data_IF_386281905684
#
_entry.id   IF_386281905684
#
_cell.length_a   1.000
_cell.length_b   1.000
_cell.length_c   1.000
_cell.angle_alpha   90.00
_cell.angle_beta   90.00
_cell.angle_gamma   90.00
#
_symmetry.space_group_name_H-M   'P 1'
#
loop_
_entity.id
_entity.type
_entity.pdbx_description
1 polymer ?
#
# COMPACT_ATOMS: atom_id res chain seq x y z
N UNK A 1 -15.37 -33.61 8.52
CA UNK A 1 -15.49 -31.78 8.63
C UNK A 1 -13.55 -31.56 8.67
N UNK A 2 -13.11 -30.76 8.03
CA UNK A 2 -11.77 -30.23 8.26
C UNK A 2 -11.78 -29.08 8.74
N UNK A 3 -10.72 -28.97 9.47
CA UNK A 3 -10.79 -27.30 9.87
C UNK A 3 -11.09 -26.28 9.34
N UNK A 4 -10.61 -26.01 7.70
CA UNK A 4 -11.13 -25.48 6.77
C UNK A 4 -12.62 -25.03 6.74
N UNK A 5 -13.09 -25.99 6.69
CA UNK A 5 -14.55 -26.70 6.54
C UNK A 5 -15.50 -25.80 8.02
N UNK A 6 -14.85 -25.77 9.02
CA UNK A 6 -15.41 -25.83 10.37
C UNK A 6 -15.00 -24.44 10.51
N UNK A 7 -14.01 -23.54 10.30
CA UNK A 7 -13.50 -22.18 10.09
C UNK A 7 -14.85 -21.39 9.12
N UNK A 8 -14.84 -22.05 7.93
CA UNK A 8 -16.26 -21.44 6.82
C UNK A 8 -17.88 -21.85 7.38
N UNK A 9 -18.09 -22.92 7.99
CA UNK A 9 -19.11 -22.81 8.78
C UNK A 9 -19.40 -21.97 9.64
N UNK A 10 -18.26 -21.66 10.75
CA UNK A 10 -18.44 -20.59 11.37
C UNK A 10 -18.50 -19.05 10.99
N UNK A 11 -17.55 -18.69 9.80
CA UNK A 11 -17.91 -17.09 8.64
C UNK A 11 -19.63 -17.19 8.44
N UNK A 12 -19.82 -18.89 8.21
CA UNK A 12 -21.76 -18.35 7.56
C UNK A 12 -22.49 -18.33 9.22
N UNK A 13 -22.39 -18.89 9.95
CA UNK A 13 -23.57 -18.53 11.16
C UNK A 13 -23.24 -17.88 11.95
N UNK A 14 -21.77 -16.82 11.93
CA UNK A 14 -21.34 -15.38 12.69
C UNK A 14 -21.20 -13.86 11.91
N UNK A 15 -21.02 -14.51 10.58
CA UNK A 15 -20.52 -12.62 10.35
C UNK A 15 -21.46 -12.36 9.62
N UNK A 16 -21.39 -10.84 9.19
CA UNK A 16 -22.78 -10.33 8.57
C UNK A 16 -23.40 -10.87 7.28
N UNK A 17 -24.61 -10.43 7.12
CA UNK A 17 -25.08 -11.00 5.52
C UNK A 17 -24.29 -10.37 4.57
N UNK A 18 -24.15 -8.89 4.92
CA UNK A 18 -23.05 -8.40 3.86
C UNK A 18 -21.52 -8.58 3.92
N UNK A 19 -21.39 -9.74 4.72
CA UNK A 19 -19.45 -10.48 4.38
C UNK A 19 -19.58 -10.99 2.76
N UNK A 20 -18.14 -10.65 2.74
CA UNK A 20 -17.93 -11.44 1.79
C UNK A 20 -16.95 -13.27 2.62
N UNK A 21 -18.25 -14.09 2.06
CA UNK A 21 -17.60 -15.74 2.89
C UNK A 21 -16.23 -16.17 1.84
N UNK A 22 -15.44 -16.82 2.83
CA UNK A 22 -14.18 -17.50 2.12
C UNK A 22 -14.84 -18.75 1.27
N UNK A 23 -15.95 -19.59 2.11
CA UNK A 23 -16.54 -20.07 1.04
C UNK A 23 -17.12 -19.72 -0.85
N UNK A 24 -17.62 -18.83 -0.50
CA UNK A 24 -18.33 -17.66 -2.08
C UNK A 24 -17.19 -17.13 -2.68
N UNK A 25 -15.96 -17.39 -2.94
CA UNK A 25 -14.96 -16.36 -3.18
C UNK A 25 -15.22 -16.78 -4.56
N UNK A 26 -14.95 -15.91 -5.10
CA UNK A 26 -14.83 -15.98 -6.91
C UNK A 26 -13.85 -16.96 -7.14
N UNK A 27 -13.07 -17.15 -6.70
CA UNK A 27 -11.49 -17.98 -6.65
C UNK A 27 -10.44 -17.69 -7.03
N UNK A 28 -9.66 -18.02 -7.35
CA UNK A 28 -8.22 -17.56 -8.43
C UNK A 28 -8.48 -17.73 -9.97
N UNK A 29 -7.30 -17.80 -10.46
CA UNK A 29 -6.97 -17.80 -11.93
C UNK A 29 -6.82 -18.95 -12.12
N UNK A 30 -5.28 -19.19 -11.65
CA UNK A 30 -5.20 -21.30 -11.84
C UNK A 30 -5.89 -21.87 -10.58
N UNK A 31 -6.24 -22.90 -11.17
CA UNK A 31 -6.93 -23.70 -10.00
C UNK A 31 -6.26 -24.11 -8.94
N UNK A 32 -6.42 -24.62 -7.83
CA UNK A 32 -5.14 -25.34 -6.75
C UNK A 32 -6.52 -25.98 -5.64
N UNK A 33 -5.50 -27.29 -4.92
CA UNK A 33 -6.01 -27.88 -4.11
C UNK A 33 -6.40 -26.77 -3.06
N UNK A 34 -8.01 -27.33 -2.27
CA UNK A 34 -7.85 -26.47 -1.12
C UNK A 34 -7.36 -26.63 0.24
N UNK A 35 -6.88 -26.07 1.00
CA UNK A 35 -6.19 -26.01 1.83
C UNK A 35 -7.09 -27.61 2.98
N UNK A 36 -7.04 -27.97 3.67
CA UNK A 36 -7.53 -28.58 5.09
C UNK A 36 -7.62 -27.94 6.04
N UNK A 37 -6.52 -26.65 6.35
CA UNK A 37 -6.66 -25.86 7.77
C UNK A 37 -7.13 -25.03 7.53
N UNK A 38 -6.91 -24.14 6.22
CA UNK A 38 -6.96 -22.38 5.87
C UNK A 38 -7.82 -22.11 4.89
N UNK A 39 -9.27 -21.37 4.94
CA UNK A 39 -9.83 -20.60 4.13
C UNK A 39 -8.65 -20.17 3.32
N UNK A 40 -9.57 -19.96 1.99
CA UNK A 40 -8.54 -19.06 0.99
C UNK A 40 -8.06 -17.66 1.17
N UNK A 41 -9.00 -16.57 1.89
CA UNK A 41 -8.81 -15.40 2.66
C UNK A 41 -7.09 -15.64 3.23
N UNK A 42 -6.99 -16.70 4.34
CA UNK A 42 -6.09 -16.96 5.02
C UNK A 42 -4.27 -16.97 4.04
N UNK A 43 -5.14 -18.05 3.27
CA UNK A 43 -4.02 -18.21 2.22
C UNK A 43 -3.05 -17.22 1.45
N UNK A 44 -3.87 -16.35 1.36
CA UNK A 44 -3.90 -15.24 0.47
C UNK A 44 -3.00 -14.37 1.59
N UNK A 45 -3.18 -13.92 2.58
CA UNK A 45 -2.65 -13.13 3.52
C UNK A 45 -1.33 -13.79 3.70
N UNK A 46 -1.38 -15.35 3.92
CA UNK A 46 0.11 -15.95 4.12
C UNK A 46 1.18 -15.69 2.69
N UNK A 47 0.59 -15.58 1.91
CA UNK A 47 1.09 -15.80 0.25
C UNK A 47 2.05 -14.16 0.43
N UNK A 48 1.18 -13.05 1.16
CA UNK A 48 1.22 -11.47 0.89
C UNK A 48 2.98 -11.41 2.03
N UNK A 49 2.48 -11.77 2.86
CA UNK A 49 3.59 -11.51 4.06
C UNK A 49 4.92 -12.93 3.49
N UNK A 50 4.76 -13.87 2.79
CA UNK A 50 5.75 -14.60 2.37
C UNK A 50 6.49 -13.74 0.97
N UNK A 51 5.85 -12.88 0.48
CA UNK A 51 6.29 -12.04 -0.75
C UNK A 51 7.61 -11.68 -0.14
N UNK A 52 8.79 -11.56 -1.66
CA UNK A 52 9.83 -10.61 -1.54
C UNK A 52 9.52 -9.17 -1.66
N UNK A 53 8.57 -8.96 -2.23
CA UNK A 53 8.09 -7.37 -2.19
C UNK A 53 7.06 -6.90 -1.14
N UNK A 54 6.52 -7.48 -0.12
CA UNK A 54 6.14 -7.44 1.49
C UNK A 54 7.51 -6.76 2.12
N UNK A 55 8.34 -7.98 1.94
CA UNK A 55 9.98 -7.87 2.72
C UNK A 55 10.49 -6.85 2.23
N UNK A 56 10.58 -5.90 0.97
CA UNK A 56 10.83 -4.68 0.58
C UNK A 56 10.55 -3.79 1.43
N UNK A 57 8.97 -3.76 1.65
CA UNK A 57 8.54 -2.85 2.42
C UNK A 57 9.29 -1.72 3.67
N UNK A 58 10.11 -2.54 4.20
CA UNK A 58 10.59 -1.74 5.59
C UNK A 58 12.05 -1.18 4.99
N UNK A 59 11.81 -1.25 3.73
CA UNK A 59 13.05 0.38 3.13
C UNK A 59 12.80 1.23 1.75
N UNK A 60 11.21 0.81 2.26
CA UNK A 60 10.44 2.12 1.16
C UNK A 60 10.07 3.13 2.62
N UNK A 61 10.51 4.64 2.42
CA UNK A 61 9.98 5.68 3.07
C UNK A 61 8.69 5.67 2.48
N UNK A 62 7.80 6.51 3.73
CA UNK A 62 6.14 6.54 4.03
C UNK A 62 6.17 7.97 3.35
N UNK A 63 6.47 8.92 3.61
CA UNK A 63 6.41 10.56 3.45
C UNK A 63 7.58 11.15 3.25
N UNK A 64 8.33 11.37 4.18
CA UNK A 64 9.88 12.09 3.95
C UNK A 64 11.06 11.18 3.42
N UNK A 65 11.53 11.70 2.89
CA UNK A 65 12.84 11.39 2.14
C UNK A 65 13.70 10.51 3.21
N UNK A 66 14.24 9.66 3.27
CA UNK A 66 15.06 9.26 4.57
C UNK A 66 15.58 9.78 5.41
N UNK A 67 14.77 10.36 6.40
CA UNK A 67 15.20 11.15 7.77
C UNK A 67 16.46 10.09 8.48
N UNK A 68 17.65 10.71 8.76
CA UNK A 68 18.15 10.22 9.67
C UNK A 68 17.77 10.04 10.99
N UNK A 69 17.14 8.32 11.27
CA UNK A 69 17.02 7.70 12.82
C UNK A 69 15.93 6.67 12.57
N UNK A 70 16.29 6.26 13.73
CA UNK A 70 15.45 4.81 13.63
C UNK A 70 14.21 5.02 14.18
N UNK A 71 13.62 6.13 14.02
CA UNK A 71 11.69 6.47 14.70
C UNK A 71 10.86 6.89 13.36
N UNK A 72 11.40 6.76 12.61
CA UNK A 72 10.67 7.48 11.01
C UNK A 72 9.77 5.71 10.40
N UNK A 73 8.55 6.06 10.26
CA UNK A 73 7.70 5.31 10.00
C UNK A 73 8.37 4.89 8.54
N UNK A 74 8.15 3.50 8.43
CA UNK A 74 8.37 2.80 6.52
C UNK A 74 6.83 2.50 6.23
N UNK A 75 7.10 1.95 5.04
CA UNK A 75 5.96 1.62 4.19
C UNK A 75 5.39 -0.16 5.13
N UNK A 76 6.31 -0.47 5.58
CA UNK A 76 5.52 -1.54 6.69
C UNK A 76 5.32 -1.80 7.63
N UNK A 77 5.37 -0.68 8.44
CA UNK A 77 4.99 -0.20 9.74
C UNK A 77 3.36 0.14 9.17
N UNK A 78 3.76 1.37 8.25
CA UNK A 78 2.21 1.75 7.63
C UNK A 78 1.20 0.61 7.51
N UNK A 79 1.75 0.15 6.34
CA UNK A 79 0.96 -1.39 6.20
C UNK A 79 0.34 -1.89 7.28
N UNK A 80 1.07 -2.29 8.32
CA UNK A 80 0.85 -2.75 9.54
C UNK A 80 -0.05 -2.50 10.14
N UNK A 81 -0.29 -0.81 10.32
CA UNK A 81 -0.92 -0.06 11.00
C UNK A 81 -2.43 -0.20 10.41
N UNK A 82 -2.61 -0.03 9.36
CA UNK A 82 -3.44 0.11 8.09
C UNK A 82 -3.80 -1.23 8.53
N UNK A 83 -3.66 -2.66 8.47
CA UNK A 83 -4.53 -3.53 8.75
C UNK A 83 -4.66 -3.88 10.06
N UNK A 84 -4.00 -3.16 10.76
CA UNK A 84 -5.09 -3.08 12.35
C UNK A 84 -5.64 -2.86 12.48
N UNK A 85 -5.98 -1.53 12.12
CA UNK A 85 -7.08 -0.72 11.64
C UNK A 85 -8.52 -1.44 11.07
N UNK A 86 -7.62 -1.69 10.07
CA UNK A 86 -8.87 -2.39 8.54
C UNK A 86 -9.49 -3.53 9.75
N UNK A 87 -8.81 -4.46 10.24
CA UNK A 87 -8.99 -5.48 11.12
C UNK A 87 -10.04 -5.26 12.79
N UNK A 88 -9.80 -4.02 13.24
CA UNK A 88 -10.60 -4.05 14.20
C UNK A 88 -12.40 -3.37 14.00
N UNK A 89 -12.62 -2.70 12.54
CA UNK A 89 -13.21 -2.04 11.73
C UNK A 89 -14.46 -3.68 11.43
N UNK A 90 -13.66 -4.59 10.45
CA UNK A 90 -14.05 -5.37 10.07
C UNK A 90 -14.88 -6.19 11.21
N UNK A 91 -13.74 -6.59 12.23
CA UNK A 91 -14.66 -7.31 13.44
C UNK A 91 -15.62 -6.83 14.24
N UNK A 92 -15.61 -5.43 14.13
CA UNK A 92 -16.88 -4.72 14.72
C UNK A 92 -18.29 -4.50 14.01
N UNK A 93 -18.01 -4.70 12.62
CA UNK A 93 -18.92 -5.13 11.33
C UNK A 93 -19.43 -5.89 10.90
N UNK A 94 -18.98 -6.97 12.04
CA UNK A 94 -19.02 -9.20 11.92
C UNK A 94 -18.42 -9.00 9.65
N UNK A 95 -17.72 -8.01 9.71
CA UNK A 95 -17.07 -8.15 8.25
C UNK A 95 -16.04 -10.01 8.36
N UNK A 96 -15.66 -10.23 6.61
CA UNK A 96 -14.15 -10.85 6.47
C UNK A 96 -13.21 -10.58 7.57
N UNK A 97 -12.76 -10.68 8.13
CA UNK A 97 -11.62 -10.36 9.32
C UNK A 97 -10.37 -10.31 8.36
N UNK A 98 -10.10 -11.26 8.06
CA UNK A 98 -9.15 -12.46 7.29
C UNK A 98 -8.81 -11.65 5.55
N UNK A 99 -10.63 -11.38 5.28
CA UNK A 99 -10.36 -10.59 4.04
C UNK A 99 -9.72 -9.22 3.91
N UNK A 100 -9.90 -8.58 4.69
CA UNK A 100 -9.62 -6.93 5.10
C UNK A 100 -7.93 -7.28 5.59
N UNK A 101 -7.64 -7.99 6.40
CA UNK A 101 -5.75 -8.39 6.25
C UNK A 101 -5.16 -8.74 5.53
N UNK A 102 -6.31 -9.45 4.45
CA UNK A 102 -5.08 -9.45 3.04
C UNK A 102 -5.01 -8.85 2.05
N UNK A 103 -5.97 -7.76 2.28
CA UNK A 103 -6.36 -6.34 1.20
C UNK A 103 -4.96 -5.59 2.01
N UNK A 104 -5.70 -5.20 2.94
CA UNK A 104 -4.49 -4.20 3.69
C UNK A 104 -2.93 -4.67 4.01
N UNK A 105 -2.60 -5.88 3.50
CA UNK A 105 -1.41 -6.28 3.24
C UNK A 105 -0.40 -6.30 2.19
N UNK A 106 -1.49 -5.87 1.18
CA UNK A 106 -1.06 -6.29 -0.36
C UNK A 106 -1.22 -4.65 -0.96
N UNK A 107 -1.90 -4.24 -0.07
CA UNK A 107 -2.29 -2.77 -1.10
C UNK A 107 -1.19 -2.14 -1.62
N UNK A 108 -0.31 -1.44 -0.51
CA UNK A 108 1.40 -0.58 -0.66
C UNK A 108 2.05 -1.52 -1.52
N UNK A 109 2.20 -2.85 -1.93
CA UNK A 109 3.45 -3.31 -2.83
C UNK A 109 3.92 -2.62 -4.26
N UNK A 110 3.29 -2.01 -4.40
CA UNK A 110 3.21 -1.69 -5.81
C UNK A 110 4.11 -0.11 -6.01
N UNK A 111 4.07 0.46 -4.45
CA UNK A 111 4.74 1.58 -4.44
C UNK A 111 6.26 1.98 -4.77
N UNK A 112 6.98 2.79 -5.27
CA UNK A 112 8.17 3.32 -6.17
C UNK A 112 9.32 3.36 -5.01
N UNK A 113 10.42 3.15 -4.95
CA UNK A 113 11.54 4.19 -4.45
C UNK A 113 11.17 5.50 -4.37
N UNK A 114 11.34 6.32 -2.92
CA UNK A 114 10.76 7.46 -3.03
C UNK A 114 9.47 7.73 -3.22
N UNK A 115 8.59 7.01 -2.75
CA UNK A 115 6.86 7.06 -2.60
C UNK A 115 6.19 7.92 -3.61
N UNK A 116 5.55 8.40 -3.50
CA UNK A 116 5.20 9.61 -4.72
C UNK A 116 6.27 10.45 -5.66
N UNK A 117 7.10 10.33 -5.03
CA UNK A 117 8.33 11.20 -6.24
C UNK A 117 8.77 10.14 -7.59
N UNK A 118 8.84 8.84 -6.83
CA UNK A 118 9.49 8.04 -7.95
C UNK A 118 7.90 7.67 -8.68
N UNK A 119 7.03 7.54 -8.58
CA UNK A 119 5.76 7.16 -8.92
C UNK A 119 5.18 8.20 -10.04
N UNK A 120 5.41 9.64 -9.39
CA UNK A 120 5.27 10.75 -10.20
C UNK A 120 6.15 10.26 -11.80
N UNK A 121 7.24 9.83 -11.17
CA UNK A 121 8.62 10.32 -12.38
C UNK A 121 8.00 8.85 -13.34
N UNK A 122 7.92 7.54 -12.76
CA UNK A 122 7.62 6.83 -13.58
C UNK A 122 6.22 6.36 -14.93
N UNK A 123 5.19 7.53 -13.95
CA UNK A 123 4.11 8.01 -14.13
C UNK A 123 4.07 8.82 -15.70
N UNK A 124 5.57 9.64 -15.87
CA UNK A 124 5.65 10.29 -17.10
C UNK A 124 6.57 9.74 -17.75
N UNK A 125 7.48 9.08 -17.42
CA UNK A 125 8.39 8.40 -18.11
C UNK A 125 8.28 6.80 -18.81
N UNK A 126 7.44 6.29 -18.46
CA UNK A 126 6.37 5.24 -18.70
C UNK A 126 5.41 5.36 -19.62
N UNK A 127 5.56 5.08 -21.20
CA UNK A 127 4.38 5.11 -22.32
C UNK A 127 2.69 4.78 -21.50
N UNK A 128 3.27 3.63 -20.75
CA UNK A 128 1.49 3.29 -20.79
C UNK A 128 1.14 3.87 -19.01
N UNK A 129 1.88 5.28 -18.45
CA UNK A 129 2.03 5.47 -17.46
C UNK A 129 2.30 4.49 -16.45
N UNK A 130 2.35 4.85 -14.88
CA UNK A 130 2.50 3.76 -13.89
C UNK A 130 1.41 4.34 -12.81
N UNK A 131 0.89 3.08 -12.12
CA UNK A 131 0.10 3.97 -10.79
C UNK A 131 0.93 2.79 -9.83
N UNK A 132 0.70 3.13 -8.23
CA UNK A 132 1.38 2.59 -7.63
C UNK A 132 0.11 0.84 -7.10
N UNK A 133 -0.84 1.24 -7.23
CA UNK A 133 -1.92 0.46 -7.25
C UNK A 133 -2.31 -0.57 -8.13
N UNK A 134 -2.08 -0.31 -9.26
CA UNK A 134 -1.96 -1.39 -10.59
C UNK A 134 -1.00 -2.11 -10.62
N UNK A 135 0.54 -1.52 -9.97
CA UNK A 135 1.67 -1.63 -9.78
C UNK A 135 1.70 -3.26 -8.81
N UNK A 136 1.12 -3.06 -7.48
CA UNK A 136 0.58 -3.83 -6.54
C UNK A 136 -0.49 -5.02 -7.48
N UNK A 137 -1.17 -4.58 -7.60
CA UNK A 137 -1.87 -5.92 -8.54
C UNK A 137 -1.01 -6.43 -9.23
N UNK A 138 -0.30 -5.72 -10.08
CA UNK A 138 0.64 -6.21 -11.30
C UNK A 138 1.82 -7.39 -9.99
N UNK A 139 2.52 -6.84 -9.32
CA UNK A 139 3.16 -7.71 -8.73
C UNK A 139 2.53 -9.13 -8.00
N UNK A 140 0.87 -9.40 -7.77
CA UNK A 140 0.51 -10.10 -7.13
C UNK A 140 0.37 -11.26 -8.60
N UNK A 141 0.09 -10.53 -9.44
CA UNK A 141 -0.40 -11.38 -10.80
C UNK A 141 0.87 -12.20 -11.87
N UNK A 142 1.38 -11.06 -11.33
CA UNK A 142 2.71 -11.87 -12.55
C UNK A 142 4.57 -11.58 -11.63
N UNK A 143 4.63 -10.23 -11.09
CA UNK A 143 6.50 -10.35 -10.95
C UNK A 143 6.85 -11.32 -9.66
N UNK A 144 5.83 -11.95 -8.94
CA UNK A 144 6.77 -12.44 -7.51
C UNK A 144 6.61 -14.25 -8.28
N UNK A 145 7.05 -14.98 -7.40
CA UNK A 145 7.11 -16.45 -7.89
C UNK A 145 7.87 -16.32 -9.52
N UNK A 146 9.27 -15.70 -9.61
CA UNK A 146 9.69 -15.84 -10.87
C UNK A 146 9.00 -15.89 -11.99
N UNK A 147 7.76 -14.80 -12.08
CA UNK A 147 7.07 -14.24 -13.34
C UNK A 147 5.25 -15.29 -12.73
N UNK A 148 5.42 -16.26 -11.92
CA UNK A 148 3.90 -16.45 -11.83
C UNK A 148 2.68 -15.75 -11.26
N UNK A 149 3.21 -14.95 -10.13
CA UNK A 149 2.35 -14.29 -9.21
C UNK A 149 2.07 -15.17 -8.23
N UNK A 150 1.33 -14.44 -7.45
CA UNK A 150 1.24 -15.28 -5.89
C UNK A 150 -0.11 -15.85 -5.90
N UNK A 151 -1.02 -15.54 -7.31
CA UNK A 151 -2.44 -16.60 -7.64
C UNK A 151 -3.39 -16.34 -6.34
N UNK A 152 -3.09 -14.91 -5.97
CA UNK A 152 -4.59 -14.42 -4.94
C UNK A 152 -6.08 -14.52 -5.54
N UNK A 153 -7.10 -14.68 -4.47
CA UNK A 153 -8.30 -14.82 -4.67
C UNK A 153 -8.35 -13.55 -5.68
N UNK A 154 -9.50 -13.07 -6.08
CA UNK A 154 -10.31 -11.84 -6.83
C UNK A 154 -10.35 -11.52 -6.35
N UNK A 155 -10.92 -11.44 -4.67
CA UNK A 155 -11.13 -10.33 -3.93
C UNK A 155 -10.59 -9.58 -3.20
N UNK A 156 -8.78 -10.07 -2.72
CA UNK A 156 -8.24 -9.44 -2.57
C UNK A 156 -7.31 -8.53 -3.37
N UNK A 157 -7.66 -9.49 -5.09
CA UNK A 157 -6.55 -8.68 -5.78
C UNK A 157 -7.70 -7.22 -6.25
N UNK A 158 -9.12 -7.08 -6.17
CA UNK A 158 -10.10 -6.23 -6.49
C UNK A 158 -9.53 -5.11 -5.25
N UNK A 159 -9.94 -5.76 -3.94
CA UNK A 159 -9.35 -4.66 -2.76
C UNK A 159 -8.00 -3.80 -2.99
N UNK A 160 -6.64 -4.72 -3.30
CA UNK A 160 -5.68 -4.32 -3.67
C UNK A 160 -5.84 -2.64 -4.91
N UNK A 161 -6.36 -3.45 -5.87
CA UNK A 161 -6.24 -2.72 -6.99
C UNK A 161 -7.26 -0.80 -6.35
N UNK A 162 -8.42 -1.18 -5.72
CA UNK A 162 -9.52 -0.04 -5.43
C UNK A 162 -9.23 -0.03 -4.13
N UNK A 163 -7.81 0.54 -3.23
CA UNK A 163 -7.75 1.15 -1.59
C UNK A 163 -7.82 2.21 -2.44
N UNK A 164 -7.24 2.99 -3.08
CA UNK A 164 -7.55 4.42 -3.71
C UNK A 164 -8.14 5.58 -3.27
N UNK A 165 -8.07 6.73 -2.88
CA UNK A 165 -9.53 7.40 -2.39
C UNK A 165 -10.24 7.81 -3.63
N UNK A 166 -10.41 7.49 -5.02
CA UNK A 166 -11.14 7.52 -5.67
C UNK A 166 -11.46 5.78 -6.22
N UNK A 167 -11.10 5.27 -5.55
CA UNK A 167 -11.39 3.43 -5.98
C UNK A 167 -13.06 3.08 -5.36
N UNK A 168 -13.56 1.95 -5.95
CA UNK A 168 -14.59 1.29 -5.70
C UNK A 168 -14.27 -0.23 -5.41
N UNK A 169 -13.89 -0.56 -4.45
CA UNK A 169 -13.86 -2.07 -3.91
C UNK A 169 -15.43 -2.38 -4.21
N UNK A 170 -15.09 -3.65 -4.42
CA UNK A 170 -16.51 -4.60 -4.74
C UNK A 170 -17.08 -5.02 -3.35
N UNK A 171 -16.09 -5.07 -2.51
CA UNK A 171 -16.47 -6.07 -1.12
C UNK A 171 -16.58 -5.08 -0.14
N UNK A 172 -17.33 -5.17 1.09
CA UNK A 172 -16.91 -3.93 2.47
C UNK A 172 -15.91 -4.03 2.54
N UNK A 173 -15.47 -5.72 2.92
CA UNK A 173 -13.91 -5.23 3.73
C UNK A 173 -12.94 -4.76 2.75
N UNK A 174 -12.85 -4.45 1.42
CA UNK A 174 -12.17 -3.60 0.52
C UNK A 174 -12.32 -2.18 1.05
N UNK A 175 -13.60 -1.41 1.26
CA UNK A 175 -14.12 -0.34 1.44
C UNK A 175 -13.51 -0.27 2.85
N UNK A 176 -13.37 -1.19 4.13
CA UNK A 176 -12.92 -0.94 5.18
C UNK A 176 -11.24 -0.80 5.13
N UNK A 177 -10.49 -1.12 4.18
CA UNK A 177 -9.31 -1.24 4.20
C UNK A 177 -8.97 0.21 3.16
N UNK A 178 -9.92 0.61 2.21
CA UNK A 178 -9.56 1.95 1.49
C UNK A 178 -9.74 3.14 2.48
N UNK A 179 -10.79 2.90 3.50
CA UNK A 179 -11.15 3.90 4.50
C UNK A 179 -10.04 4.44 5.83
N UNK A 180 -9.41 2.47 6.26
CA UNK A 180 -8.45 2.68 7.28
C UNK A 180 -7.33 3.04 6.17
N UNK A 181 -7.08 3.01 5.63
CA UNK A 181 -5.61 3.67 5.03
C UNK A 181 -5.79 5.02 4.90
N UNK A 182 -7.05 5.44 4.79
CA UNK A 182 -6.76 7.10 4.86
C UNK A 182 -6.98 7.79 6.37
N UNK A 183 -7.60 6.77 7.29
CA UNK A 183 -7.40 7.06 8.39
C UNK A 183 -5.85 7.08 9.16
N UNK A 184 -5.26 5.85 8.43
CA UNK A 184 -3.24 5.94 8.77
C UNK A 184 -2.48 6.81 8.12
N UNK A 185 -3.02 6.94 6.95
CA UNK A 185 -2.98 8.02 6.42
C UNK A 185 -2.10 9.76 6.68
N UNK A 186 -3.71 10.09 7.18
CA UNK A 186 -3.46 11.30 7.67
C UNK A 186 -2.77 11.83 8.98
N UNK A 187 -2.90 10.56 10.24
CA UNK A 187 -1.95 10.60 11.42
C UNK A 187 -0.83 10.54 11.14
N UNK A 188 -0.39 9.64 10.16
CA UNK A 188 1.08 9.48 9.83
C UNK A 188 1.45 10.58 9.61
N UNK A 189 1.10 11.38 8.56
CA UNK A 189 1.79 12.49 8.27
C UNK A 189 1.89 13.93 9.09
N UNK A 190 0.54 13.82 10.31
CA UNK A 190 0.91 14.88 11.08
C UNK A 190 2.12 14.86 12.05
N UNK A 191 2.16 12.99 12.90
CA UNK A 191 3.25 12.53 13.81
C UNK A 191 4.34 12.64 13.06
N UNK A 192 4.86 12.46 11.74
CA UNK A 192 6.07 12.65 10.89
C UNK A 192 6.44 14.30 10.71
N UNK A 193 5.53 14.99 10.58
CA UNK A 193 5.43 16.40 10.33
C UNK A 193 5.88 16.81 11.83
N UNK A 194 5.98 16.32 12.97
CA UNK A 194 5.75 16.74 14.27
C UNK A 194 7.13 16.30 15.02
N UNK A 195 7.66 15.22 14.15
CA UNK A 195 8.44 14.61 14.55
C UNK A 195 9.71 15.25 14.08
N UNK A 196 9.28 15.41 12.87
CA UNK A 196 10.16 16.77 11.89
C UNK A 196 10.53 17.48 12.34
N UNK A 197 9.73 18.10 13.23
CA UNK A 197 9.89 19.53 13.63
C UNK A 197 9.40 20.80 12.89
N UNK A 198 8.47 20.25 11.71
CA UNK A 198 8.25 21.08 10.49
C UNK A 198 6.87 21.78 11.11
N UNK A 199 5.94 20.96 12.04
CA UNK A 199 5.07 21.49 12.78
C UNK A 199 5.00 21.25 14.23
N UNK A 200 3.62 21.97 15.12
CA UNK A 200 3.44 21.16 16.16
C UNK A 200 2.13 20.93 16.27
N UNK A 201 1.44 19.95 17.06
CA UNK A 201 -0.13 19.76 17.32
C UNK A 201 -0.64 20.86 17.40
N UNK A 202 -0.21 22.01 17.71
CA UNK A 202 -1.33 23.44 17.98
C UNK A 202 -1.48 24.01 16.85
N UNK A 203 -0.76 23.98 15.46
CA UNK A 203 -1.32 24.10 14.50
C UNK A 203 -1.89 24.03 13.53
N UNK A 204 -2.48 22.97 13.82
CA UNK A 204 -3.67 22.04 12.83
C UNK A 204 -5.28 22.76 12.96
N UNK A 205 -5.52 23.06 12.48
CA UNK A 205 -7.17 24.15 12.28
C UNK A 205 -8.29 23.58 13.61
N UNK A 206 -8.41 24.44 14.66
CA UNK A 206 -9.51 23.99 14.90
C UNK A 206 -10.85 23.71 14.87
N UNK A 207 -11.12 23.80 14.02
CA UNK A 207 -12.46 23.73 13.03
C UNK A 207 -12.20 21.73 12.65
N UNK A 208 -10.87 21.28 12.71
CA UNK A 208 -10.76 20.06 12.34
C UNK A 208 -10.62 19.15 13.36
N UNK A 209 -9.74 19.45 14.25
CA UNK A 209 -9.14 19.11 15.31
C UNK A 209 -10.73 18.97 16.71
N UNK A 210 -11.65 20.04 16.47
CA UNK A 210 -12.46 20.27 17.66
C UNK A 210 -14.07 18.77 16.89
N UNK A 211 -13.73 18.51 15.56
CA UNK A 211 -14.22 17.49 15.49
C UNK A 211 -13.68 16.27 15.06
N UNK A 212 -11.90 15.90 15.02
CA UNK A 212 -11.99 14.73 14.87
C UNK A 212 -11.01 14.76 15.54
N UNK A 213 -10.53 15.20 17.24
CA UNK A 213 -9.79 14.96 18.49
C UNK A 213 -8.60 15.86 18.57
N UNK A 214 -7.69 16.16 19.56
CA UNK A 214 -6.50 16.99 19.51
C UNK A 214 -4.92 16.07 19.46
N UNK A 215 -5.21 14.62 19.49
CA UNK A 215 -4.11 13.73 19.43
C UNK A 215 -4.40 12.80 18.32
N UNK A 216 -3.33 12.08 18.30
CA UNK A 216 -3.47 10.85 17.15
C UNK A 216 -4.17 9.71 18.07
N UNK A 217 -3.84 9.40 19.15
CA UNK A 217 -5.03 8.47 19.67
C UNK A 217 -6.50 8.79 19.23
N UNK A 218 -6.89 10.44 19.93
CA UNK A 218 -8.55 10.51 20.12
C UNK A 218 -8.75 10.17 18.29
N UNK A 219 -7.95 11.26 17.63
CA UNK A 219 -8.50 11.07 16.06
C UNK A 219 -8.68 9.80 15.68
N UNK A 220 -7.60 8.95 15.92
CA UNK A 220 -8.03 7.49 15.46
C UNK A 220 -9.22 6.65 16.31
N UNK A 221 -9.52 6.65 17.30
CA UNK A 221 -10.77 6.79 17.87
C UNK A 221 -11.93 7.10 17.97
N UNK A 222 -11.81 7.96 17.40
CA UNK A 222 -13.13 8.77 17.01
C UNK A 222 -13.53 8.36 15.44
N UNK A 223 -12.66 8.84 14.51
CA UNK A 223 -12.71 7.98 12.87
C UNK A 223 -13.14 6.65 13.08
N UNK A 224 -12.44 5.74 14.05
CA UNK A 224 -12.97 4.22 13.76
C UNK A 224 -14.37 4.24 14.53
N UNK A 225 -14.94 4.74 15.53
CA UNK A 225 -15.71 4.81 15.74
C UNK A 225 -16.78 4.78 14.95
N UNK A 226 -16.94 5.83 14.48
CA UNK A 226 -17.67 6.91 13.61
C UNK A 226 -18.25 6.02 12.03
N UNK A 227 -16.78 5.64 11.20
CA UNK A 227 -16.81 3.93 10.79
C UNK A 227 -18.25 2.98 10.99
N UNK A 228 -17.75 2.56 12.41
CA UNK A 228 -18.47 1.55 13.21
C UNK A 228 -19.89 1.64 13.06
N UNK A 229 -20.07 2.99 13.74
CA UNK A 229 -21.68 3.00 14.02
C UNK A 229 -22.47 3.65 12.75
N UNK A 230 -21.72 4.30 12.05
CA UNK A 230 -22.25 4.85 10.61
C UNK A 230 -22.94 3.32 9.55
N UNK A 231 -21.66 2.35 9.62
CA UNK A 231 -22.17 1.61 9.30
C UNK A 231 -22.88 0.24 9.52
N UNK A 232 -22.93 -0.17 10.82
CA UNK A 232 -23.33 -0.77 11.58
C UNK A 232 -24.65 -1.45 10.77
N UNK A 233 -24.79 -2.86 10.11
CA UNK A 233 -26.00 -3.08 9.92
C UNK A 233 -26.42 -2.82 8.21
N UNK A 234 -25.67 -2.01 7.76
CA UNK A 234 -25.79 -1.74 6.28
C UNK A 234 -25.12 -2.31 5.13
N UNK A 235 -25.13 -1.96 4.07
CA UNK A 235 -25.04 -2.89 2.86
C UNK A 235 -23.76 -1.96 2.36
N UNK A 236 -23.14 -0.98 3.57
CA UNK A 236 -22.07 -0.12 2.71
C UNK A 236 -21.27 0.32 4.43
N UNK A 237 -19.73 1.16 4.21
CA UNK A 237 -19.05 1.26 4.72
C UNK A 237 -18.52 2.57 4.57
N UNK A 238 -19.15 3.72 5.40
CA UNK A 238 -18.73 4.69 5.24
C UNK A 238 -18.58 5.84 6.35
N UNK A 239 -17.70 7.10 6.59
CA UNK A 239 -18.05 7.73 7.51
C UNK A 239 -19.09 8.57 7.31
N UNK A 240 -19.47 9.19 8.66
CA UNK A 240 -20.30 10.35 8.24
C UNK A 240 -20.09 11.48 7.74
N UNK A 241 -21.06 12.40 7.16
CA UNK A 241 -20.79 13.13 6.24
C UNK A 241 -20.01 14.45 7.36
N UNK A 242 -20.19 15.08 7.91
CA UNK A 242 -19.34 15.93 8.58
C UNK A 242 -17.55 15.37 8.99
N UNK A 243 -17.96 14.20 9.37
CA UNK A 243 -16.41 13.86 9.99
C UNK A 243 -15.47 13.31 8.32
N UNK A 244 -16.26 12.90 7.40
CA UNK A 244 -15.43 12.49 6.33
C UNK A 244 -14.99 14.44 5.42
N UNK A 245 -15.67 14.98 5.56
CA UNK A 245 -15.23 16.27 5.35
C UNK A 245 -14.13 17.13 6.11
N UNK A 246 -14.40 17.20 7.45
CA UNK A 246 -13.40 17.38 8.15
C UNK A 246 -12.00 16.76 7.88
N UNK A 247 -11.77 15.36 7.93
CA UNK A 247 -10.97 14.42 7.32
C UNK A 247 -10.35 15.27 5.98
N UNK A 248 -11.35 15.29 5.10
CA UNK A 248 -10.88 15.91 3.58
C UNK A 248 -10.14 17.40 3.99
N UNK A 249 -10.87 18.11 4.85
CA UNK A 249 -10.28 19.44 5.06
C UNK A 249 -9.28 19.81 5.98
N UNK A 250 -8.56 18.37 6.59
CA UNK A 250 -7.51 18.29 7.84
C UNK A 250 -6.31 17.55 6.45
N UNK A 251 -6.76 17.18 5.30
CA UNK A 251 -5.65 16.57 4.48
C UNK A 251 -5.26 18.17 3.62
N UNK A 252 -5.97 18.35 3.28
CA UNK A 252 -6.19 19.63 2.47
C UNK A 252 -4.86 20.35 3.08
N UNK A 253 -5.24 20.68 4.22
CA UNK A 253 -4.78 22.12 5.41
C UNK A 253 -3.00 21.13 4.94
N UNK A 254 -3.11 19.98 5.64
CA UNK A 254 -1.65 19.06 5.51
C UNK A 254 -0.79 19.30 4.33
N UNK A 255 -1.59 19.08 3.21
CA UNK A 255 -1.04 19.36 1.93
C UNK A 255 -0.42 20.33 1.44
N UNK A 256 -0.91 21.93 2.00
CA UNK A 256 -0.97 23.23 1.45
C UNK A 256 0.44 23.72 2.28
N UNK A 257 0.01 23.46 3.93
CA UNK A 257 1.53 23.92 4.42
C UNK A 257 2.46 23.04 5.07
N UNK A 258 2.42 21.36 4.46
CA UNK A 258 3.57 20.63 5.36
C UNK A 258 4.31 19.93 4.44
N UNK A 259 4.30 19.88 2.79
CA UNK A 259 4.40 19.03 2.13
C UNK A 259 4.94 19.97 0.83
N UNK A 260 5.30 21.67 1.17
CA UNK A 260 5.55 22.73 0.42
C UNK A 260 7.02 23.46 1.02
N UNK A 261 7.53 22.80 2.13
CA UNK A 261 8.74 22.94 2.84
C UNK A 261 9.61 22.61 1.67
N UNK A 262 10.77 23.78 1.73
CA UNK A 262 11.78 24.05 0.83
C UNK A 262 12.75 22.84 0.84
N UNK A 263 13.03 22.44 2.08
CA UNK A 263 14.16 21.46 2.69
C UNK A 263 13.43 20.01 1.63
N UNK A 264 12.31 19.73 2.21
CA UNK A 264 11.71 18.23 1.53
C UNK A 264 12.13 18.30 0.13
N UNK A 265 11.33 19.41 -0.50
CA UNK A 265 10.65 19.51 -2.01
C UNK A 265 12.52 19.57 -2.62
N UNK A 266 13.50 19.94 -2.13
CA UNK A 266 14.66 19.92 -2.72
C UNK A 266 15.19 18.46 -2.59
N UNK A 267 14.93 17.70 -1.54
CA UNK A 267 15.65 15.97 -1.72
C UNK A 267 14.32 15.45 -2.87
N UNK A 268 13.16 15.94 -2.96
CA UNK A 268 12.11 15.13 -3.78
C UNK A 268 12.83 15.28 -5.61
N UNK A 269 13.12 16.66 -5.41
CA UNK A 269 13.80 17.11 -6.90
C UNK A 269 15.06 15.72 -6.71
N UNK A 270 16.36 15.91 -6.06
CA UNK A 270 16.76 14.97 -6.21
C UNK A 270 16.95 13.50 -6.73
N UNK A 271 16.12 12.63 -5.47
CA UNK A 271 15.03 11.99 -5.85
C UNK A 271 14.50 11.27 -7.19
N UNK A 272 13.50 12.60 -7.98
CA UNK A 272 13.22 12.66 -9.19
C UNK A 272 14.20 12.30 -10.48
N UNK A 273 15.24 13.08 -10.08
CA UNK A 273 16.43 13.17 -11.27
C UNK A 273 16.82 11.25 -11.09
N UNK A 274 17.56 11.04 -9.47
CA UNK A 274 18.25 9.46 -9.59
C UNK A 274 16.81 8.56 -10.62
N UNK A 275 15.91 8.75 -9.90
CA UNK A 275 14.74 7.78 -10.77
C UNK A 275 14.71 7.89 -12.48
N UNK A 276 15.02 9.05 -12.87
CA UNK A 276 14.91 9.03 -14.42
C UNK A 276 16.18 8.73 -14.45
N UNK A 277 17.59 9.27 -14.14
CA UNK A 277 18.71 8.87 -14.36
C UNK A 277 19.16 7.10 -14.63
N UNK A 278 18.78 6.34 -13.41
CA UNK A 278 18.18 4.79 -13.55
C UNK A 278 17.19 4.25 -14.85
N UNK A 279 15.96 5.09 -14.93
CA UNK A 279 15.24 4.83 -16.19
C UNK A 279 16.12 4.75 -17.54
N UNK A 280 16.80 6.16 -17.62
CA UNK A 280 17.41 5.89 -18.75
C UNK A 280 18.88 5.25 -19.28
N UNK A 281 19.11 4.96 -18.38
CA UNK A 281 20.28 3.58 -18.16
C UNK A 281 19.97 2.64 -17.99
N UNK A 282 18.71 1.69 -17.88
CA UNK A 282 18.41 0.61 -18.19
C UNK A 282 18.19 0.53 -19.81
N UNK A 283 17.07 1.64 -20.00
CA UNK A 283 16.42 1.68 -20.97
C UNK A 283 17.68 1.68 -22.39
N UNK A 284 18.51 2.51 -21.73
CA UNK A 284 19.95 2.03 -23.13
C UNK A 284 20.94 0.50 -22.56
N UNK A 285 20.69 0.51 -21.62
CA UNK A 285 21.42 -0.98 -21.28
C UNK A 285 20.33 -2.29 -20.81
N UNK A 286 19.91 -2.89 -21.80
CA UNK A 286 18.62 -3.64 -20.62
C UNK A 286 19.21 -4.92 -20.63
N UNK A 287 20.52 -5.16 -21.16
CA UNK A 287 21.29 -6.06 -20.93
C UNK A 287 21.72 -6.31 -19.37
N UNK A 288 21.67 -5.38 -18.81
CA UNK A 288 21.88 -5.10 -17.33
C UNK A 288 20.59 -5.37 -16.56
N UNK A 289 19.88 -5.49 -16.67
CA UNK A 289 18.66 -6.02 -16.04
C UNK A 289 18.45 -7.21 -15.41
N UNK A 290 18.04 -7.92 -14.25
CA UNK A 290 18.12 -9.13 -13.21
C UNK A 290 17.51 -10.11 -13.96
N UNK A 291 18.14 -11.08 -14.19
CA UNK A 291 17.74 -12.32 -15.00
C UNK A 291 16.35 -12.55 -14.55
N UNK A 292 15.59 -12.81 -13.63
CA UNK A 292 14.00 -12.78 -13.03
C UNK A 292 13.81 -11.34 -14.39
N UNK A 293 13.83 -10.43 -14.34
CA UNK A 293 13.05 -9.56 -15.53
C UNK A 293 13.30 -9.80 -16.98
N UNK A 294 14.46 -10.12 -17.44
CA UNK A 294 14.55 -10.98 -18.77
C UNK A 294 13.49 -12.39 -19.08
N UNK A 295 13.69 -13.16 -18.25
CA UNK A 295 12.74 -14.51 -17.82
C UNK A 295 11.23 -14.19 -17.89
N UNK A 296 10.61 -13.07 -17.10
CA UNK A 296 9.65 -12.67 -17.62
C UNK A 296 8.98 -11.93 -18.65
N UNK A 297 10.26 -11.02 -18.99
CA UNK A 297 9.85 -10.98 -20.26
C UNK A 297 9.54 -11.51 -21.63
N UNK A 298 10.18 -12.55 -21.15
CA UNK A 298 10.00 -13.80 -22.06
C UNK A 298 8.98 -14.43 -22.11
N UNK A 299 8.49 -15.05 -21.16
CA UNK A 299 7.29 -15.61 -20.56
C UNK A 299 6.20 -14.70 -21.03
N UNK A 300 6.05 -13.90 -20.53
CA UNK A 300 5.05 -12.52 -21.05
C UNK A 300 4.61 -11.73 -21.94
N UNK A 301 5.62 -11.84 -22.58
CA UNK A 301 5.94 -11.01 -24.08
C UNK A 301 6.09 -9.83 -23.67
N UNK A 302 6.54 -9.62 -22.91
CA UNK A 302 6.59 -7.46 -22.22
C UNK A 302 7.23 -7.01 -23.01
N UNK A 303 7.76 -5.80 -22.96
CA UNK A 303 8.27 -4.53 -23.49
C UNK A 303 9.27 -4.66 -22.59
N UNK A 304 10.56 -4.37 -23.22
CA UNK A 304 11.91 -3.77 -22.54
C UNK A 304 11.33 -2.39 -21.52
N UNK A 305 10.54 -1.60 -21.89
CA UNK A 305 9.96 -0.63 -21.20
C UNK A 305 9.41 -0.79 -20.04
N UNK A 306 8.87 -1.94 -20.09
CA UNK A 306 7.63 -2.08 -19.24
C UNK A 306 8.62 -3.43 -18.28
N UNK A 307 9.46 -3.80 -18.12
CA UNK A 307 10.56 -4.76 -17.40
C UNK A 307 11.28 -3.63 -16.61
N UNK A 308 11.89 -2.36 -17.50
CA UNK A 308 12.68 -1.27 -16.41
C UNK A 308 11.55 -0.54 -15.90
N UNK A 309 10.55 -0.24 -15.59
CA UNK A 309 9.12 0.26 -15.14
C UNK A 309 9.38 -1.02 -13.71
N UNK A 310 8.79 -2.10 -13.85
CA UNK A 310 8.75 -2.94 -12.85
C UNK A 310 10.29 -3.15 -11.60
N UNK A 311 11.54 -3.29 -12.48
CA UNK A 311 12.41 -2.99 -12.25
C UNK A 311 12.75 -2.04 -10.95
N UNK A 312 12.75 -0.65 -11.55
CA UNK A 312 12.85 0.40 -10.82
C UNK A 312 11.84 0.39 -9.63
N UNK A 313 10.64 0.24 -10.49
CA UNK A 313 9.64 0.60 -9.13
C UNK A 313 9.90 -0.86 -8.11
N UNK A 314 10.34 -2.09 -8.27
CA UNK A 314 10.79 -3.48 -7.56
C UNK A 314 11.88 -2.86 -6.61
N UNK A 315 12.42 -1.68 -6.97
CA UNK A 315 13.88 -1.35 -5.83
C UNK A 315 13.20 -0.78 -4.33
N UNK A 316 14.28 -0.75 -3.43
CA UNK A 316 14.22 -0.25 -2.24
C UNK A 316 14.73 1.28 -2.19
N UNK A 317 14.42 2.22 -1.27
CA UNK A 317 14.65 3.49 -1.26
C UNK A 317 16.73 3.65 -1.25
N UNK A 318 16.96 2.59 -0.59
CA UNK A 318 18.50 2.65 -0.32
C UNK A 318 19.17 1.45 -1.57
N UNK A 319 18.44 0.41 -1.99
CA UNK A 319 18.49 -0.15 -3.40
C UNK A 319 18.96 0.94 -4.20
N UNK A 320 18.19 1.88 -4.34
CA UNK A 320 18.31 2.42 -5.66
C UNK A 320 19.31 3.41 -5.81
N UNK A 321 19.17 4.33 -4.88
CA UNK A 321 20.65 4.93 -3.77
C UNK A 321 21.75 4.22 -4.26
N UNK A 322 22.13 3.14 -3.86
CA UNK A 322 23.44 1.86 -3.94
C UNK A 322 24.07 2.18 -5.34
N UNK A 323 22.80 1.80 -6.22
CA UNK A 323 22.64 1.46 -7.65
C UNK A 323 23.11 2.78 -8.69
N UNK A 324 22.19 4.22 -8.11
CA UNK A 324 22.96 5.18 -8.91
C UNK A 324 24.50 5.53 -8.23
N UNK A 325 25.09 5.55 -7.01
CA UNK A 325 26.14 5.62 -6.71
C UNK A 325 26.97 4.46 -7.83
N UNK A 326 27.05 3.47 -8.00
CA UNK A 326 27.53 2.34 -8.92
C UNK A 326 27.46 2.68 -10.16
N UNK A 327 26.37 3.23 -10.55
CA UNK A 327 26.40 3.25 -12.07
C UNK A 327 27.20 4.95 -12.20
N UNK A 328 27.21 5.91 -11.90
CA UNK A 328 27.11 7.50 -11.85
C UNK A 328 28.08 7.85 -10.75
N UNK A 329 28.75 7.49 -9.93
CA UNK A 329 29.68 8.39 -8.78
C UNK A 329 30.73 7.19 -9.15
N UNK A 330 31.83 8.00 -9.76
CA UNK A 330 33.23 7.46 -9.95
C UNK A 330 33.95 6.77 -8.76
N UNK A 331 34.39 5.73 -8.64
CA UNK A 331 34.98 4.66 -7.97
C UNK A 331 36.35 5.27 -7.61
N UNK A 332 36.84 5.58 -6.68
CA UNK A 332 38.66 5.55 -6.79
C UNK A 332 39.06 4.55 -7.06
N UNK A 333 40.20 4.77 -7.79
CA UNK A 333 41.19 4.08 -8.71
C UNK A 333 42.25 3.34 -7.10
N UNK A 334 41.96 2.10 -6.81
CA UNK A 334 43.00 1.26 -5.83
C UNK A 334 44.08 0.80 -6.83
N UNK A 335 45.24 1.14 -5.90
CA UNK A 335 46.19 1.04 -6.78
C UNK A 335 47.02 -0.24 -6.08
#
# INVERSE_FOLDING_TARGET
MNIRETIEKWEQETLSLYASLSANTRGRERKEPLCDIRPENQRDRDRILHSKSFRRLKQKTQVFLAPEGDHYRTRLTHTLEVSQIARTIAKALRLNESLAEAIALGHDLGHTPFGHSGEAVLNRLCSEGFAHYQQSVRIVEVLEQKGQGLNLTWEVRNGILNHRTSGHPATLEGNVVRLSDKIAYINHDIDDAIRGKIMKEEDLPREYTDILGNSVHERLNIMIHDIIEHSQDKPEVAMSPEREEAMHGLRRWMFDHVYHDGIAKAEEGRAQQMIEMLYGYYMAHPEELPEESHRIMEIRNETKERAVCDYIAGMTDIYAIDRFKELFIPKAWSV
#
